data_IF_966440588616
#
_entry.id   IF_966440588616
#
_cell.length_a   1.000
_cell.length_b   1.000
_cell.length_c   1.000
_cell.angle_alpha   90.00
_cell.angle_beta   90.00
_cell.angle_gamma   90.00
#
_symmetry.space_group_name_H-M   'P 1'
#
loop_
_entity.id
_entity.type
_entity.pdbx_description
1 polymer ?
#
# COMPACT_ATOMS: atom_id res chain seq x y z
N UNK A 1 12.04 -30.85 -34.41
CA UNK A 1 11.38 -29.75 -34.66
C UNK A 1 11.78 -28.83 -35.83
N UNK A 2 11.05 -28.92 -36.91
CA UNK A 2 11.79 -28.37 -38.66
C UNK A 2 11.61 -27.27 -38.56
N UNK A 3 12.35 -26.06 -38.36
CA UNK A 3 12.31 -24.59 -38.65
C UNK A 3 11.98 -24.48 -40.18
N UNK A 4 10.52 -24.49 -40.75
CA UNK A 4 10.58 -23.84 -42.13
C UNK A 4 10.98 -22.52 -42.21
N UNK A 5 12.45 -22.57 -43.40
CA UNK A 5 13.34 -21.85 -43.40
C UNK A 5 11.86 -21.18 -44.85
N UNK A 6 11.90 -19.79 -44.91
CA UNK A 6 10.67 -19.45 -45.38
C UNK A 6 12.02 -18.79 -46.99
N UNK A 7 11.34 -19.78 -47.93
CA UNK A 7 12.19 -18.90 -49.30
C UNK A 7 11.88 -17.60 -49.74
N UNK A 8 12.94 -16.96 -50.21
CA UNK A 8 13.49 -15.63 -50.44
C UNK A 8 11.96 -14.94 -51.56
N UNK A 9 11.67 -15.84 -52.28
CA UNK A 9 10.17 -15.55 -53.12
C UNK A 9 8.57 -15.44 -52.08
N UNK A 10 8.16 -15.96 -51.07
CA UNK A 10 7.55 -15.71 -50.18
C UNK A 10 7.72 -14.94 -49.54
N UNK A 11 8.66 -14.23 -49.18
CA UNK A 11 9.11 -12.95 -48.32
C UNK A 11 8.67 -11.61 -49.68
N UNK A 12 9.66 -11.90 -50.69
CA UNK A 12 9.37 -10.63 -51.79
C UNK A 12 7.41 -11.07 -52.05
N UNK A 13 7.41 -11.69 -52.27
CA UNK A 13 5.68 -11.82 -52.52
C UNK A 13 4.84 -11.09 -51.12
N UNK A 14 4.83 -11.38 -49.74
CA UNK A 14 4.75 -10.72 -48.91
C UNK A 14 4.82 -8.96 -48.84
N UNK A 15 6.28 -9.11 -49.21
CA UNK A 15 6.58 -7.27 -49.03
C UNK A 15 5.73 -6.62 -50.36
N UNK A 16 5.95 -6.86 -51.43
CA UNK A 16 5.20 -6.40 -52.64
C UNK A 16 3.42 -6.47 -52.21
N UNK A 17 2.72 -8.05 -51.52
CA UNK A 17 1.64 -7.51 -51.38
C UNK A 17 0.86 -6.35 -49.89
N UNK A 18 2.14 -6.14 -48.97
CA UNK A 18 2.34 -5.25 -48.22
C UNK A 18 2.19 -3.72 -48.32
N UNK A 19 3.28 -3.79 -49.70
CA UNK A 19 2.44 -2.31 -50.23
C UNK A 19 1.63 -1.61 -50.96
N UNK A 20 1.31 -2.79 -51.40
CA UNK A 20 -0.44 -2.74 -52.18
C UNK A 20 -1.54 -2.58 -51.37
N UNK A 21 -1.11 -3.22 -50.07
CA UNK A 21 -1.81 -2.96 -49.32
C UNK A 21 -2.34 -1.45 -48.95
N UNK A 22 -1.00 -0.81 -48.58
CA UNK A 22 -0.46 0.40 -47.79
C UNK A 22 -1.00 1.02 -48.75
N UNK A 23 -0.56 1.16 -49.94
CA UNK A 23 -0.85 2.14 -51.13
C UNK A 23 -2.52 2.15 -51.20
N UNK A 24 -3.22 1.39 -51.49
CA UNK A 24 -4.90 1.59 -51.88
C UNK A 24 -5.23 1.68 -50.28
N UNK A 25 -4.93 1.57 -49.01
CA UNK A 25 -5.47 2.12 -47.74
C UNK A 25 -4.80 3.62 -48.40
N UNK A 26 -4.14 4.11 -48.13
CA UNK A 26 -3.69 5.55 -48.22
C UNK A 26 -4.34 6.17 -49.52
N UNK A 27 -4.61 5.71 -50.71
CA UNK A 27 -5.85 5.98 -51.76
C UNK A 27 -7.18 6.03 -51.12
N UNK A 28 -7.50 5.28 -50.54
CA UNK A 28 -8.78 5.04 -49.93
C UNK A 28 -8.89 6.25 -48.66
N UNK A 29 -8.02 6.41 -47.88
CA UNK A 29 -8.07 7.60 -46.61
C UNK A 29 -8.29 9.26 -47.58
N UNK A 30 -7.43 8.76 -48.58
CA UNK A 30 -7.30 10.19 -49.27
C UNK A 30 -8.54 10.49 -49.78
N UNK A 31 -9.29 9.54 -50.57
CA UNK A 31 -10.74 9.74 -50.80
C UNK A 31 -12.09 10.24 -50.00
N UNK A 32 -11.60 9.71 -48.58
CA UNK A 32 -12.33 9.97 -47.45
C UNK A 32 -11.68 10.94 -46.08
N UNK A 33 -11.08 12.03 -46.57
CA UNK A 33 -11.00 13.20 -45.87
C UNK A 33 -11.49 13.11 -44.28
N UNK A 34 -12.79 12.77 -43.93
CA UNK A 34 -13.66 12.90 -42.52
C UNK A 34 -13.14 11.62 -41.91
N UNK A 35 -12.73 10.35 -42.66
CA UNK A 35 -12.68 9.52 -41.98
C UNK A 35 -11.22 9.29 -40.15
N UNK A 36 -10.48 10.03 -41.17
CA UNK A 36 -9.25 10.24 -39.72
C UNK A 36 -9.65 11.65 -38.70
N UNK A 37 -10.01 12.46 -39.24
CA UNK A 37 -10.82 13.58 -37.65
C UNK A 37 -11.99 12.09 -37.09
N UNK A 38 -12.78 11.34 -37.33
CA UNK A 38 -13.61 10.59 -36.81
C UNK A 38 -12.66 9.45 -35.58
N UNK A 39 -11.65 8.58 -36.41
CA UNK A 39 -11.30 7.62 -35.92
C UNK A 39 -10.43 8.81 -34.81
N UNK A 40 -9.92 9.71 -34.86
CA UNK A 40 -8.79 10.66 -33.80
C UNK A 40 -10.48 11.08 -32.71
N UNK A 41 -11.60 11.37 -33.23
CA UNK A 41 -12.37 12.17 -32.18
C UNK A 41 -12.95 10.78 -31.12
N UNK A 42 -13.14 9.61 -31.70
CA UNK A 42 -13.65 8.35 -30.95
C UNK A 42 -12.69 7.81 -30.11
N UNK A 43 -11.36 7.78 -30.73
CA UNK A 43 -9.78 7.92 -29.57
C UNK A 43 -9.58 8.82 -28.65
N UNK A 44 -9.97 10.01 -28.97
CA UNK A 44 -10.36 10.95 -27.80
C UNK A 44 -11.37 10.94 -26.52
N UNK A 45 -12.57 10.30 -27.05
CA UNK A 45 -13.81 9.96 -26.36
C UNK A 45 -13.50 8.75 -26.07
N UNK A 46 -12.83 7.57 -26.19
CA UNK A 46 -12.36 6.50 -25.65
C UNK A 46 -11.38 6.63 -24.21
N UNK A 47 -10.29 7.78 -24.62
CA UNK A 47 -9.74 8.14 -23.75
C UNK A 47 -9.66 9.15 -22.39
N UNK A 48 -10.84 9.95 -23.03
CA UNK A 48 -11.25 10.71 -21.85
C UNK A 48 -12.80 9.87 -20.83
N UNK A 49 -13.13 9.06 -21.36
CA UNK A 49 -13.99 7.94 -20.38
C UNK A 49 -13.26 7.16 -20.14
N UNK A 50 -11.68 6.63 -20.75
CA UNK A 50 -11.38 5.92 -19.77
C UNK A 50 -10.77 6.35 -18.60
N UNK A 51 -9.95 7.39 -18.90
CA UNK A 51 -9.93 8.37 -17.59
C UNK A 51 -10.80 8.90 -16.79
N UNK A 52 -11.67 9.63 -16.86
CA UNK A 52 -13.38 9.47 -16.13
C UNK A 52 -13.13 8.40 -15.08
N UNK A 53 -13.13 7.39 -15.72
CA UNK A 53 -13.69 6.22 -14.74
C UNK A 53 -12.74 5.61 -14.38
N UNK A 54 -11.08 5.58 -14.61
CA UNK A 54 -10.54 5.57 -13.40
C UNK A 54 -10.08 6.61 -12.39
N UNK A 55 -10.54 7.72 -12.96
CA UNK A 55 -10.36 8.80 -11.61
C UNK A 55 -11.54 8.35 -10.46
N UNK A 56 -12.49 7.94 -11.09
CA UNK A 56 -13.82 7.92 -10.39
C UNK A 56 -13.74 6.68 -9.53
N UNK A 57 -13.50 5.61 -9.85
CA UNK A 57 -12.53 4.89 -9.35
C UNK A 57 -11.88 4.65 -8.16
N UNK A 58 -10.95 5.86 -8.09
CA UNK A 58 -9.53 6.07 -7.30
C UNK A 58 -10.65 6.47 -5.96
N UNK A 59 -11.70 7.38 -6.46
CA UNK A 59 -12.19 8.83 -5.85
C UNK A 59 -13.01 7.96 -4.64
N UNK A 60 -13.49 7.10 -5.00
CA UNK A 60 -14.37 5.63 -4.53
C UNK A 60 -13.74 4.99 -3.65
N UNK A 61 -12.73 4.24 -4.12
CA UNK A 61 -11.52 3.89 -3.08
C UNK A 61 -10.92 4.38 -1.93
N UNK A 62 -10.64 5.88 -2.13
CA UNK A 62 -10.60 6.27 -0.89
C UNK A 62 -11.25 7.16 -0.67
N UNK A 63 -12.56 7.43 -0.72
CA UNK A 63 -13.83 7.30 0.12
C UNK A 63 -14.39 6.11 1.25
N UNK A 64 -14.50 4.94 0.98
CA UNK A 64 -14.58 3.70 1.28
C UNK A 64 -13.06 3.37 2.31
N UNK A 65 -12.08 3.89 1.83
CA UNK A 65 -10.82 3.49 2.72
C UNK A 65 -11.11 4.32 3.53
N UNK A 66 -11.63 5.77 3.49
CA UNK A 66 -11.50 6.68 4.84
C UNK A 66 -12.71 6.42 5.72
N UNK A 67 -13.58 6.06 5.33
CA UNK A 67 -14.57 5.40 5.71
C UNK A 67 -14.69 4.31 7.03
N UNK A 68 -13.33 3.40 6.53
CA UNK A 68 -12.77 2.16 7.54
C UNK A 68 -13.40 2.32 8.81
N UNK A 69 -13.62 1.13 9.12
CA UNK A 69 -13.90 1.37 10.86
C UNK A 69 -13.72 -0.16 11.11
N UNK A 70 -13.09 -0.42 12.36
CA UNK A 70 -12.85 -1.41 12.99
C UNK A 70 -13.23 -1.98 14.44
N UNK A 71 -14.81 -2.93 14.68
CA UNK A 71 -15.33 -3.04 16.04
C UNK A 71 -14.01 -3.55 16.58
N UNK A 72 -14.07 -3.44 17.98
CA UNK A 72 -12.47 -4.44 18.38
C UNK A 72 -12.91 -5.90 18.65
N UNK A 73 -14.17 -6.35 18.36
CA UNK A 73 -14.54 -7.45 18.62
C UNK A 73 -14.29 -8.05 17.46
N UNK A 74 -14.48 -7.54 16.22
CA UNK A 74 -13.96 -7.84 15.12
C UNK A 74 -12.52 -8.47 15.33
N UNK A 75 -11.82 -7.53 15.52
CA UNK A 75 -10.08 -6.95 15.14
C UNK A 75 -9.98 -8.46 16.48
N UNK A 76 -10.81 -8.74 17.07
CA UNK A 76 -10.78 -10.16 18.43
C UNK A 76 -10.53 -11.60 17.77
N UNK A 77 -11.28 -11.37 16.52
CA UNK A 77 -11.59 -12.36 16.11
C UNK A 77 -10.46 -12.87 14.89
N UNK A 78 -9.41 -12.16 14.27
CA UNK A 78 -8.71 -12.17 13.33
C UNK A 78 -8.08 -13.54 13.61
N UNK A 79 -7.57 -13.59 12.55
CA UNK A 79 -6.67 -14.73 12.51
C UNK A 79 -4.56 -13.67 12.40
N UNK A 80 -3.85 -13.83 12.94
CA UNK A 80 -2.65 -12.88 13.31
C UNK A 80 -2.48 -12.48 11.72
N UNK A 81 -2.13 -12.94 11.02
CA UNK A 81 -2.13 -12.14 9.58
C UNK A 81 -2.97 -11.21 9.27
N UNK A 82 -4.55 -11.81 9.40
CA UNK A 82 -5.90 -11.18 8.94
C UNK A 82 -5.72 -9.77 9.69
N UNK A 83 -5.02 -10.14 11.07
CA UNK A 83 -4.86 -8.66 11.60
C UNK A 83 -3.92 -7.46 11.34
N UNK A 84 -2.59 -8.29 10.81
CA UNK A 84 -1.71 -7.44 10.02
C UNK A 84 -2.22 -6.51 8.81
N UNK A 85 -3.35 -6.94 8.02
CA UNK A 85 -3.85 -6.71 7.10
C UNK A 85 -5.07 -5.78 7.49
N UNK A 86 -5.60 -5.61 8.80
CA UNK A 86 -6.45 -4.58 9.27
C UNK A 86 -5.40 -3.40 9.92
N UNK A 87 -4.42 -3.40 10.48
CA UNK A 87 -3.84 -2.18 10.94
C UNK A 87 -2.79 -1.81 9.14
N UNK A 88 -2.75 -2.67 8.59
CA UNK A 88 -2.26 -1.80 7.61
C UNK A 88 -3.42 -1.07 6.49
N UNK A 89 -4.62 -1.80 6.61
CA UNK A 89 -5.79 -1.16 5.86
C UNK A 89 -5.87 0.30 6.71
N UNK A 90 -5.83 0.17 8.76
CA UNK A 90 -5.96 1.20 8.87
C UNK A 90 -5.07 2.95 8.44
N UNK A 91 -3.89 2.09 8.36
CA UNK A 91 -2.83 3.41 8.19
C UNK A 91 -2.74 3.89 6.62
N UNK A 92 -3.39 2.71 5.71
CA UNK A 92 -4.12 3.36 4.42
C UNK A 92 -5.41 4.40 4.57
N UNK A 93 -6.07 3.88 5.25
CA UNK A 93 -7.43 5.05 5.76
C UNK A 93 -6.75 6.17 6.43
N UNK A 94 -5.55 6.41 7.48
CA UNK A 94 -4.88 7.77 7.37
C UNK A 94 -4.07 8.27 6.63
N UNK A 95 -4.01 7.70 5.00
CA UNK A 95 -3.35 8.99 4.13
C UNK A 95 -1.84 8.34 4.18
N UNK A 96 -1.67 6.94 4.37
CA UNK A 96 0.04 6.75 4.10
C UNK A 96 -0.50 5.24 2.78
N UNK A 97 -0.65 5.94 1.72
CA UNK A 97 -0.47 5.37 -0.14
C UNK A 97 0.10 4.15 -0.25
N UNK A 98 1.19 4.33 0.36
CA UNK A 98 2.18 2.76 0.51
C UNK A 98 2.19 2.20 1.49
N UNK A 99 1.29 1.57 2.60
CA UNK A 99 0.91 0.80 3.68
C UNK A 99 0.95 -0.27 2.96
N UNK A 100 1.91 -1.37 3.55
CA UNK A 100 2.22 -2.46 3.12
C UNK A 100 2.58 -3.41 4.39
N UNK A 101 1.87 -4.67 3.95
CA UNK A 101 2.11 -5.58 4.81
C UNK A 101 3.45 -6.77 4.47
N UNK A 102 4.11 -6.77 5.52
CA UNK A 102 5.28 -7.24 4.80
C UNK A 102 5.76 -8.64 5.93
N UNK A 103 5.00 -8.68 7.15
CA UNK A 103 5.33 -10.00 7.69
C UNK A 103 5.14 -11.88 6.86
N UNK A 104 6.17 -12.47 7.39
CA UNK A 104 6.92 -13.37 6.97
C UNK A 104 8.06 -14.28 7.59
N UNK A 105 8.41 -15.17 6.82
CA UNK A 105 9.74 -15.66 7.50
C UNK A 105 10.96 -14.38 6.50
N UNK A 106 11.73 -14.32 7.84
CA UNK A 106 12.79 -12.98 7.70
C UNK A 106 12.29 -12.09 7.94
N UNK A 107 11.17 -11.14 8.47
CA UNK A 107 10.91 -10.10 7.91
C UNK A 107 11.31 -9.07 9.19
N UNK A 108 12.34 -9.73 9.88
CA UNK A 108 12.99 -9.19 11.16
C UNK A 108 12.16 -8.02 12.03
N UNK A 109 10.85 -9.08 12.13
CA UNK A 109 10.02 -8.51 13.53
C UNK A 109 9.56 -6.87 12.60
N UNK A 110 8.73 -6.88 11.24
CA UNK A 110 8.10 -5.89 10.60
C UNK A 110 7.15 -6.39 9.80
N UNK A 111 5.65 -6.30 10.56
CA UNK A 111 4.39 -6.59 9.60
C UNK A 111 3.83 -6.09 8.79
N UNK A 112 4.04 -4.57 9.19
CA UNK A 112 3.75 -3.32 8.58
C UNK A 112 4.38 -2.36 8.27
N UNK A 113 4.85 -1.93 6.99
CA UNK A 113 5.39 -1.03 6.89
C UNK A 113 4.68 0.49 5.95
N UNK A 114 5.16 1.64 6.39
CA UNK A 114 4.11 2.39 5.65
C UNK A 114 4.80 4.34 5.70
N UNK A 115 4.23 4.90 4.64
CA UNK A 115 5.05 5.93 4.65
C UNK A 115 3.70 7.63 5.12
N UNK A 116 4.06 8.17 5.88
CA UNK A 116 2.87 9.22 6.61
C UNK A 116 3.02 10.21 5.31
N UNK A 117 1.87 10.82 5.62
CA UNK A 117 1.68 12.14 4.58
C UNK A 117 2.62 13.39 4.99
N UNK A 118 3.72 13.19 6.52
CA UNK A 118 4.66 14.02 6.85
C UNK A 118 6.04 13.07 6.31
N UNK A 119 6.24 12.10 5.68
CA UNK A 119 7.26 11.48 4.50
C UNK A 119 7.94 10.98 5.98
N UNK A 120 7.60 10.95 7.63
CA UNK A 120 8.47 9.80 8.39
C UNK A 120 7.68 8.36 7.90
N UNK A 121 8.74 7.05 8.09
CA UNK A 121 9.12 6.06 8.08
C UNK A 121 8.35 5.34 9.19
N UNK A 122 7.10 4.56 9.27
CA UNK A 122 6.68 3.69 10.22
C UNK A 122 6.93 2.26 9.74
N UNK A 123 7.51 1.94 11.16
CA UNK A 123 7.37 0.16 11.08
C UNK A 123 6.58 -0.33 12.15
N UNK A 124 5.56 -1.29 12.35
CA UNK A 124 4.78 -1.59 12.72
C UNK A 124 5.09 -2.92 12.98
N UNK A 125 5.08 -4.02 14.76
CA UNK A 125 5.01 -4.74 14.92
C UNK A 125 3.66 -4.87 14.97
N UNK A 126 3.22 -6.36 14.78
CA UNK A 126 1.45 -7.50 15.43
C UNK A 126 1.66 -8.32 16.28
N UNK A 127 1.35 -8.05 17.39
CA UNK A 127 0.86 -9.07 18.32
C UNK A 127 -0.42 -9.56 18.70
N UNK A 128 -1.26 -9.78 18.06
CA UNK A 128 -2.57 -10.18 18.33
C UNK A 128 -2.52 -11.47 19.43
N UNK A 129 -4.04 -11.16 20.06
CA UNK A 129 -4.06 -12.27 21.24
C UNK A 129 -5.56 -12.68 21.40
N UNK A 130 -5.37 -13.89 21.06
CA UNK A 130 -6.54 -14.67 20.81
C UNK A 130 -7.61 -14.36 21.65
N UNK A 131 -7.45 -14.41 23.06
CA UNK A 131 -7.99 -14.25 24.14
C UNK A 131 -7.97 -12.34 24.57
N UNK A 132 -7.60 -11.51 23.53
CA UNK A 132 -7.90 -9.79 23.45
C UNK A 132 -7.46 -9.87 25.14
N UNK A 133 -7.68 -9.18 25.87
CA UNK A 133 -7.65 -8.40 27.14
C UNK A 133 -7.24 -9.93 28.10
N UNK A 134 -7.71 -11.24 28.39
CA UNK A 134 -7.91 -12.22 29.00
C UNK A 134 -6.85 -12.85 28.73
N UNK A 135 -5.76 -12.65 27.29
CA UNK A 135 -4.65 -13.10 27.22
C UNK A 135 -3.17 -12.68 27.68
N UNK A 136 -2.33 -13.56 27.39
CA UNK A 136 -0.99 -13.32 27.99
C UNK A 136 -0.41 -11.70 27.43
N UNK A 137 0.07 -11.03 28.33
CA UNK A 137 0.45 -9.36 27.92
C UNK A 137 1.78 -9.76 27.32
N UNK A 138 1.99 -8.92 26.33
CA UNK A 138 3.01 -8.41 25.61
C UNK A 138 3.97 -8.02 26.11
N UNK A 139 5.38 -8.80 26.29
CA UNK A 139 6.21 -8.26 27.37
C UNK A 139 7.35 -7.69 26.85
N UNK A 140 8.61 -7.38 27.35
CA UNK A 140 9.82 -7.23 26.81
C UNK A 140 10.77 -7.40 25.70
N UNK A 141 10.80 -8.82 25.89
CA UNK A 141 11.29 -9.48 24.61
C UNK A 141 10.59 -9.37 22.90
N UNK A 142 9.60 -9.50 22.94
CA UNK A 142 9.07 -8.86 21.71
C UNK A 142 9.42 -7.38 21.63
N UNK A 143 9.48 -6.72 22.18
CA UNK A 143 10.14 -5.12 22.02
C UNK A 143 11.53 -5.13 21.83
N UNK A 144 12.59 -6.26 22.06
CA UNK A 144 14.07 -6.22 21.63
C UNK A 144 14.20 -6.60 20.35
N UNK A 145 13.56 -7.52 19.61
CA UNK A 145 13.74 -7.88 18.34
C UNK A 145 13.30 -5.93 17.53
N UNK A 146 12.05 -5.86 17.72
CA UNK A 146 11.99 -4.91 17.41
C UNK A 146 12.77 -3.36 17.04
N UNK A 147 13.16 -3.33 18.31
CA UNK A 147 14.45 -2.20 18.55
C UNK A 147 15.07 -2.40 18.41
N UNK A 148 16.27 -3.52 17.62
CA UNK A 148 17.17 -4.07 17.18
C UNK A 148 17.07 -4.17 15.95
N UNK A 149 16.52 -4.07 14.86
CA UNK A 149 15.69 -3.83 13.86
C UNK A 149 14.96 -2.86 12.56
N UNK A 150 14.48 -1.80 14.03
CA UNK A 150 13.02 -0.87 13.34
C UNK A 150 14.10 -0.27 12.95
N UNK A 151 15.21 0.80 13.42
CA UNK A 151 15.78 2.03 13.03
C UNK A 151 17.12 1.08 12.10
N UNK A 152 17.82 0.18 12.52
CA UNK A 152 19.25 0.11 11.61
C UNK A 152 18.86 -0.77 10.40
N UNK A 153 17.60 -1.93 10.06
CA UNK A 153 17.13 -2.70 9.53
C UNK A 153 16.23 -1.60 8.89
N UNK A 154 15.02 -1.54 9.23
CA UNK A 154 14.07 -0.89 8.09
C UNK A 154 13.87 0.67 8.03
N UNK A 155 15.24 1.38 8.74
CA UNK A 155 15.25 2.58 8.44
C UNK A 155 14.15 3.36 9.45
N UNK A 156 13.25 3.07 9.96
CA UNK A 156 12.18 3.59 10.99
C UNK A 156 12.32 4.67 11.62
N UNK A 157 11.77 5.87 11.35
CA UNK A 157 11.50 6.98 12.10
C UNK A 157 10.68 6.46 13.29
N UNK A 158 9.52 6.17 12.75
CA UNK A 158 8.44 5.77 13.69
C UNK A 158 8.43 4.32 14.14
N UNK A 159 8.76 3.49 15.43
CA UNK A 159 8.83 2.39 15.79
C UNK A 159 7.20 1.66 16.85
N UNK A 160 6.48 1.14 15.93
CA UNK A 160 5.86 0.48 16.68
C UNK A 160 4.79 -0.82 17.24
N UNK A 161 4.79 -0.86 18.03
CA UNK A 161 4.08 -2.30 18.21
C UNK A 161 2.62 -2.13 18.63
N UNK A 162 1.81 -2.75 18.40
CA UNK A 162 0.47 -2.78 18.14
C UNK A 162 0.22 -4.12 18.94
N UNK A 163 -1.12 -3.98 19.71
CA UNK A 163 -1.66 -5.87 20.26
C UNK A 163 -3.28 -4.81 20.57
N UNK A 164 -4.02 -6.04 20.19
CA UNK A 164 -5.63 -5.91 20.75
C UNK A 164 -5.32 -6.48 22.41
N UNK A 165 -4.28 -6.53 23.10
CA UNK A 165 -3.94 -7.24 24.46
C UNK A 165 -3.66 -5.94 25.00
N UNK A 166 -2.60 -6.54 26.27
CA UNK A 166 -2.04 -5.37 27.33
C UNK A 166 -0.65 -5.30 26.82
N UNK A 167 -0.04 -4.46 27.45
CA UNK A 167 2.01 -4.36 27.64
C UNK A 167 1.61 -5.22 29.59
N UNK A 168 2.94 -5.50 29.59
CA UNK A 168 3.18 -5.27 30.97
C UNK A 168 4.07 -4.15 31.19
N UNK A 169 4.28 -3.98 32.54
CA UNK A 169 4.67 -2.57 33.21
C UNK A 169 6.45 -2.36 32.57
N UNK A 170 7.19 -3.42 32.94
CA UNK A 170 8.37 -3.61 32.19
C UNK A 170 8.48 -2.94 30.72
N UNK A 171 7.47 -3.78 29.78
CA UNK A 171 7.66 -3.69 28.43
C UNK A 171 6.98 -2.22 28.50
N UNK A 172 6.24 -1.24 28.83
CA UNK A 172 5.83 0.36 28.95
C UNK A 172 7.33 0.60 29.13
N UNK A 173 8.01 0.75 30.22
CA UNK A 173 9.01 1.23 30.80
C UNK A 173 10.41 1.49 30.15
N UNK A 174 10.58 0.02 29.06
CA UNK A 174 11.33 -0.56 28.39
C UNK A 174 11.56 0.43 26.92
N UNK A 175 9.65 0.37 25.90
CA UNK A 175 9.78 1.08 25.21
C UNK A 175 9.77 2.75 25.60
N UNK A 176 9.79 3.54 26.04
CA UNK A 176 9.45 4.40 26.64
C UNK A 176 11.12 5.08 26.79
N UNK A 177 11.71 4.38 27.36
CA UNK A 177 13.84 4.33 27.27
C UNK A 177 14.18 4.79 25.91
N UNK A 178 13.35 3.80 24.94
CA UNK A 178 13.90 3.07 23.54
C UNK A 178 13.29 3.78 22.64
N UNK A 179 12.35 4.89 23.37
CA UNK A 179 11.53 5.57 21.97
C UNK A 179 10.70 4.58 21.37
N UNK A 180 10.34 3.98 21.40
CA UNK A 180 9.18 3.16 20.88
C UNK A 180 7.75 3.40 21.39
N UNK A 181 7.05 3.09 20.47
CA UNK A 181 5.65 3.78 20.69
C UNK A 181 4.71 2.52 20.63
N UNK A 182 3.90 1.68 21.59
CA UNK A 182 3.14 1.21 22.19
C UNK A 182 1.41 1.43 21.82
N UNK A 183 0.83 0.61 21.09
CA UNK A 183 -0.75 0.52 21.02
C UNK A 183 -1.22 -0.74 21.27
N UNK A 184 -1.94 -0.06 22.80
CA UNK A 184 -2.50 -1.22 23.19
C UNK A 184 -4.06 -1.00 22.82
N UNK A 185 -4.93 -2.18 23.38
CA UNK A 185 -6.25 -2.33 23.31
C UNK A 185 -6.99 -0.88 23.35
N UNK A 186 -7.36 -0.31 24.58
CA UNK A 186 -7.55 1.31 24.35
C UNK A 186 -7.45 1.85 23.43
N UNK A 187 -5.99 2.37 23.43
CA UNK A 187 -5.17 2.99 21.96
C UNK A 187 -5.69 2.70 20.53
N UNK A 188 -5.83 1.33 20.58
CA UNK A 188 -6.49 0.96 19.15
C UNK A 188 -7.75 0.17 18.88
N UNK A 189 -8.48 0.44 19.67
CA UNK A 189 -9.76 0.70 19.73
C UNK A 189 -10.01 2.39 19.12
N UNK A 190 -9.40 3.38 19.83
CA UNK A 190 -10.05 4.47 19.47
C UNK A 190 -9.26 5.06 18.07
N UNK A 191 -8.34 3.89 17.65
CA UNK A 191 -7.57 4.17 15.96
C UNK A 191 -8.55 3.49 14.99
N UNK A 192 -9.21 2.58 15.47
CA UNK A 192 -9.85 1.47 14.98
C UNK A 192 -11.10 2.05 14.38
N UNK A 193 -11.82 2.68 15.65
CA UNK A 193 -13.01 3.68 15.23
C UNK A 193 -13.32 4.74 14.49
N UNK A 194 -11.52 5.45 14.37
CA UNK A 194 -11.74 6.45 13.05
C UNK A 194 -11.90 8.03 12.84
N UNK A 195 -11.62 8.17 14.29
CA UNK A 195 -12.40 9.93 14.42
C UNK A 195 -10.40 10.23 13.92
N UNK A 196 -9.58 9.78 14.71
CA UNK A 196 -8.09 10.49 14.60
C UNK A 196 -7.18 9.55 13.59
N UNK A 197 -6.13 10.06 12.57
CA UNK A 197 -5.04 9.29 13.02
C UNK A 197 -4.19 8.91 13.58
N UNK A 198 -3.20 7.87 13.54
CA UNK A 198 -2.67 7.13 14.68
C UNK A 198 -1.40 8.04 15.26
N UNK A 199 -0.79 8.91 14.63
CA UNK A 199 -0.13 10.12 15.06
C UNK A 199 -0.09 11.11 16.09
N UNK A 200 -1.70 11.41 15.40
CA UNK A 200 -2.45 12.33 16.53
C UNK A 200 -2.91 11.58 18.14
N UNK A 201 -2.95 9.99 18.15
CA UNK A 201 -3.03 8.97 19.32
C UNK A 201 -1.96 8.95 20.15
N UNK A 202 -0.53 8.99 19.29
CA UNK A 202 0.51 8.74 19.99
C UNK A 202 1.15 10.22 20.73
N UNK A 203 1.89 9.93 21.65
CA UNK A 203 2.86 11.12 22.19
C UNK A 203 4.10 10.96 21.22
N UNK A 204 4.66 11.71 21.58
CA UNK A 204 6.23 11.98 21.29
C UNK A 204 6.15 11.26 19.70
N UNK A 205 5.53 11.57 19.10
CA UNK A 205 6.35 11.11 17.53
C UNK A 205 6.59 12.26 16.70
N UNK A 206 8.00 11.73 16.27
CA UNK A 206 8.93 12.49 15.64
C UNK A 206 8.78 13.79 14.58
N UNK A 207 8.88 14.67 14.58
CA UNK A 207 8.57 15.82 13.51
C UNK A 207 8.39 15.37 11.98
N UNK A 208 7.60 16.27 11.22
CA UNK A 208 7.95 15.71 9.97
C UNK A 208 9.32 15.83 9.41
N UNK A 209 9.36 15.11 8.08
CA UNK A 209 10.67 15.22 7.64
C UNK A 209 10.56 16.37 6.86
N UNK A 210 11.93 16.99 7.24
CA UNK A 210 12.06 18.49 5.91
C UNK A 210 11.98 17.91 4.35
N UNK A 211 11.53 18.74 3.65
CA UNK A 211 11.57 18.28 2.35
C UNK A 211 12.83 18.34 1.89
N UNK A 212 14.13 17.33 1.26
CA UNK A 212 15.42 18.03 0.64
C UNK A 212 15.06 19.11 -0.19
N UNK A 213 15.96 20.22 -0.04
CA UNK A 213 16.28 21.02 -0.59
C UNK A 213 16.85 20.74 -1.85
N UNK A 214 15.75 21.68 -3.15
CA UNK A 214 16.36 21.25 -4.59
C UNK A 214 17.53 21.24 -4.73
N UNK A 215 18.73 20.46 -4.80
CA UNK A 215 20.42 20.81 -5.43
C UNK A 215 20.09 21.39 -6.50
#
# INVERSE_FOLDING_TARGET
MRKQAYTGGEVLVGVVATVWLVAALMDWLAAHPWVLPLILLTALAGAFLWFRLRVQGERQRQARTRALRYPMAVLDQLHHRQFEYAIRDLMLRDGCPDAVQVGGAGDNGADVKATDPYGRRWVIQCKHRRAGLAGAAVGTPDLHVLNGTGRPVHKGDVIVLVTNGRFTQPATDFARSQRLHLVDRPTLASWAAGSRPLWELLRAVPPPRRPASPS
#
